data_IF_219311501202
#
_entry.id   IF_219311501202
#
_cell.length_a   1.000
_cell.length_b   1.000
_cell.length_c   1.000
_cell.angle_alpha   90.00
_cell.angle_beta   90.00
_cell.angle_gamma   90.00
#
_symmetry.space_group_name_H-M   'P 1'
#
loop_
_entity.id
_entity.type
_entity.pdbx_description
1 polymer ?
#
# COMPACT_ATOMS: atom_id res chain seq x y z
N UNK A 1 -79.62 -27.30 23.35
CA UNK A 1 -78.34 -27.22 22.60
C UNK A 1 -78.07 -25.63 22.29
N UNK A 2 -76.02 -25.82 23.19
CA UNK A 2 -75.34 -25.05 23.02
C UNK A 2 -74.26 -25.45 21.62
N UNK A 3 -73.76 -24.69 20.97
CA UNK A 3 -73.12 -24.91 19.81
C UNK A 3 -71.41 -24.97 20.62
N UNK A 4 -70.31 -25.60 20.31
CA UNK A 4 -69.15 -26.23 20.89
C UNK A 4 -68.36 -25.36 19.92
N UNK A 5 -67.75 -24.20 19.85
CA UNK A 5 -66.78 -23.35 19.36
C UNK A 5 -65.62 -24.38 19.01
N UNK A 6 -65.07 -24.86 17.85
CA UNK A 6 -63.68 -25.46 18.04
C UNK A 6 -62.63 -23.97 17.45
N UNK A 7 -61.84 -23.86 18.64
CA UNK A 7 -60.57 -22.97 19.12
C UNK A 7 -59.73 -23.33 18.00
N UNK A 8 -59.07 -23.11 16.57
CA UNK A 8 -58.11 -23.65 16.21
C UNK A 8 -57.13 -22.93 16.29
N UNK A 9 -55.71 -23.32 17.02
CA UNK A 9 -54.23 -22.82 17.27
C UNK A 9 -53.93 -23.03 16.41
N UNK A 10 -53.50 -21.46 15.23
CA UNK A 10 -52.41 -22.21 14.39
C UNK A 10 -51.39 -21.68 15.28
N UNK A 11 -50.56 -22.55 15.18
CA UNK A 11 -48.88 -22.61 15.70
C UNK A 11 -48.00 -21.96 13.95
N UNK A 12 -47.43 -21.09 14.22
CA UNK A 12 -46.72 -20.31 13.20
C UNK A 12 -45.94 -20.35 13.58
N UNK A 13 -44.85 -21.28 12.47
CA UNK A 13 -43.51 -21.48 12.53
C UNK A 13 -42.66 -20.43 11.64
N UNK A 14 -42.05 -19.99 13.00
CA UNK A 14 -40.90 -18.48 12.34
C UNK A 14 -39.88 -19.78 12.20
N UNK A 15 -39.37 -19.75 10.96
CA UNK A 15 -38.13 -19.90 10.26
C UNK A 15 -37.38 -18.72 10.15
N UNK A 16 -36.41 -19.06 11.10
CA UNK A 16 -34.81 -18.34 11.92
C UNK A 16 -34.12 -18.37 10.75
N UNK A 17 -34.38 -17.38 9.26
CA UNK A 17 -33.22 -17.16 8.24
C UNK A 17 -31.90 -16.88 9.11
N UNK A 18 -30.98 -17.77 9.05
CA UNK A 18 -29.34 -17.23 9.27
C UNK A 18 -29.38 -16.73 7.85
N UNK A 19 -29.20 -15.44 8.19
CA UNK A 19 -28.98 -14.70 7.03
C UNK A 19 -27.13 -15.02 7.16
N UNK A 20 -26.47 -15.76 6.03
CA UNK A 20 -25.03 -16.49 5.95
C UNK A 20 -24.94 -14.61 5.60
N UNK A 21 -23.70 -13.88 6.25
CA UNK A 21 -23.07 -12.53 5.80
C UNK A 21 -22.10 -13.35 4.99
N UNK A 22 -22.30 -13.40 3.78
CA UNK A 22 -21.04 -13.67 3.08
C UNK A 22 -19.74 -13.01 3.43
N UNK A 23 -19.17 -13.72 3.79
CA UNK A 23 -17.49 -12.84 3.69
C UNK A 23 -17.18 -12.33 2.27
N UNK A 24 -16.72 -11.25 2.25
CA UNK A 24 -16.35 -10.51 0.83
C UNK A 24 -15.09 -11.91 -0.02
N UNK A 25 -15.46 -12.27 -1.20
CA UNK A 25 -15.32 -12.85 -1.99
C UNK A 25 -13.35 -12.38 -2.39
N UNK A 26 -12.89 -13.49 -1.61
CA UNK A 26 -11.48 -13.14 -2.54
C UNK A 26 -11.00 -13.26 -3.65
N UNK A 27 -10.57 -12.28 -3.90
CA UNK A 27 -10.20 -12.09 -5.62
C UNK A 27 -9.19 -12.87 -5.81
N UNK A 28 -10.06 -13.79 -6.71
CA UNK A 28 -8.86 -15.14 -7.60
C UNK A 28 -8.19 -14.72 -8.19
N UNK A 29 -8.00 -13.53 -8.56
CA UNK A 29 -7.05 -13.36 -9.58
C UNK A 29 -5.59 -12.42 -9.18
N UNK A 30 -4.93 -11.61 -10.41
CA UNK A 30 -3.95 -10.62 -9.82
C UNK A 30 -4.17 -9.75 -9.49
N UNK A 31 -4.39 -8.65 -8.36
CA UNK A 31 -4.78 -6.83 -8.67
C UNK A 31 -3.90 -6.27 -8.84
N UNK A 32 -3.97 -5.12 -9.88
CA UNK A 32 -2.97 -3.90 -9.96
C UNK A 32 -3.68 -3.18 -9.24
N UNK A 33 -2.68 -2.27 -8.66
CA UNK A 33 -2.68 -1.53 -8.07
C UNK A 33 -1.12 0.00 -8.96
N UNK A 34 -1.73 1.68 -8.40
CA UNK A 34 -0.90 2.09 -8.82
C UNK A 34 -0.77 3.62 -7.69
N UNK A 35 0.44 4.26 -8.18
CA UNK A 35 0.59 5.42 -7.22
C UNK A 35 1.04 6.72 -7.47
N UNK A 36 0.83 7.53 -8.02
CA UNK A 36 1.65 8.77 -8.77
C UNK A 36 2.41 9.69 -7.40
N UNK A 37 3.55 9.30 -7.50
CA UNK A 37 4.05 9.45 -6.42
C UNK A 37 5.04 10.97 -6.41
N UNK A 38 4.83 11.78 -5.91
CA UNK A 38 5.68 13.31 -5.30
C UNK A 38 6.18 13.82 -4.14
N UNK A 39 7.00 14.97 -3.82
CA UNK A 39 7.45 15.22 -2.94
C UNK A 39 7.28 16.50 -2.50
N UNK A 40 5.83 16.85 -2.96
CA UNK A 40 4.75 17.66 -2.70
C UNK A 40 3.55 17.08 -1.71
N UNK A 41 3.37 15.74 -2.20
CA UNK A 41 2.59 15.18 -1.23
C UNK A 41 2.99 14.44 0.64
N UNK A 42 4.39 14.75 0.71
CA UNK A 42 4.60 13.96 1.59
C UNK A 42 4.87 15.29 2.68
N UNK A 43 4.44 14.86 3.80
CA UNK A 43 3.79 15.85 5.27
C UNK A 43 4.91 15.44 6.38
N UNK A 44 5.58 16.50 6.39
CA UNK A 44 5.92 17.89 5.88
C UNK A 44 6.77 17.40 4.86
N UNK A 45 6.20 18.29 4.00
CA UNK A 45 7.11 18.49 2.41
C UNK A 45 8.18 18.04 2.34
N UNK A 46 8.87 17.03 1.66
CA UNK A 46 10.28 17.01 0.85
C UNK A 46 11.23 18.20 1.76
N UNK A 47 12.01 18.41 1.49
CA UNK A 47 13.24 19.04 1.80
C UNK A 47 13.66 19.59 -0.02
N UNK A 48 14.18 21.15 0.40
CA UNK A 48 14.00 21.57 -1.08
C UNK A 48 15.30 20.72 -2.34
N UNK A 49 16.31 19.97 -1.60
CA UNK A 49 17.22 19.45 -2.93
C UNK A 49 16.58 18.14 -3.51
N UNK A 50 15.41 17.62 -2.50
CA UNK A 50 14.36 16.58 -3.65
C UNK A 50 12.98 16.85 -3.64
N UNK A 51 12.65 18.20 -2.97
CA UNK A 51 11.33 18.40 -3.35
C UNK A 51 10.49 18.08 -4.79
N UNK A 52 11.93 18.62 -5.85
CA UNK A 52 11.19 17.81 -7.55
C UNK A 52 11.27 16.42 -7.43
N UNK A 53 11.11 15.38 -6.43
CA UNK A 53 11.03 14.10 -6.47
C UNK A 53 9.49 14.24 -7.05
N UNK A 54 9.22 13.16 -7.73
CA UNK A 54 8.22 12.73 -8.39
C UNK A 54 8.48 10.97 -9.44
N UNK A 55 7.26 10.71 -9.05
CA UNK A 55 7.15 9.77 -10.23
C UNK A 55 5.92 8.25 -10.32
N UNK A 56 6.17 7.07 -10.56
CA UNK A 56 5.17 6.33 -10.27
C UNK A 56 5.55 4.91 -10.00
N UNK A 57 4.52 4.23 -9.22
CA UNK A 57 4.65 3.14 -8.51
C UNK A 57 3.29 1.88 -8.96
N UNK A 58 3.96 1.02 -9.43
CA UNK A 58 2.85 -0.03 -9.87
C UNK A 58 3.16 -1.22 -8.81
N UNK A 59 1.65 -1.75 -8.71
CA UNK A 59 1.77 -2.96 -7.54
C UNK A 59 0.83 -4.03 -7.88
N UNK A 60 1.90 -5.16 -7.94
CA UNK A 60 0.76 -6.28 -8.21
C UNK A 60 0.49 -6.95 -7.21
N UNK A 61 -0.71 -7.28 -6.70
CA UNK A 61 -1.04 -8.40 -5.52
C UNK A 61 -1.71 -9.40 -6.30
N UNK A 62 -0.57 -10.73 -5.83
CA UNK A 62 -1.42 -12.55 -6.46
C UNK A 62 -1.30 -13.30 -5.19
N UNK A 63 -2.71 -13.62 -5.00
CA UNK A 63 -3.26 -14.34 -4.22
C UNK A 63 -2.20 -15.88 -3.73
N UNK A 64 -1.68 -16.32 -2.91
CA UNK A 64 -1.53 -17.17 -2.62
C UNK A 64 -2.48 -18.31 -1.95
N UNK A 65 -2.02 -19.50 -2.33
CA UNK A 65 -3.13 -20.75 -1.58
C UNK A 65 -3.83 -21.04 -0.38
N UNK A 66 -2.29 -20.39 0.57
CA UNK A 66 -2.75 -20.21 1.78
C UNK A 66 -3.41 -19.57 2.34
N UNK A 67 -4.37 -18.13 1.33
CA UNK A 67 -4.83 -17.10 1.92
C UNK A 67 -4.03 -15.66 1.88
N UNK A 68 -2.68 -15.69 1.66
CA UNK A 68 -1.85 -14.87 1.82
C UNK A 68 -1.78 -14.11 0.57
N UNK A 69 -1.37 -13.34 0.43
CA UNK A 69 -0.36 -12.72 -1.23
C UNK A 69 0.70 -12.42 -0.96
N UNK A 70 1.20 -12.05 -2.03
CA UNK A 70 2.47 -11.31 -2.06
C UNK A 70 2.46 -10.28 -3.56
N UNK A 71 3.60 -9.17 -3.01
CA UNK A 71 3.58 -8.55 -3.68
C UNK A 71 4.37 -8.01 -4.57
N UNK A 72 4.52 -7.78 -5.85
CA UNK A 72 5.41 -6.98 -6.99
C UNK A 72 5.32 -5.51 -6.82
N UNK A 73 6.30 -4.66 -6.08
CA UNK A 73 7.02 -3.73 -6.67
C UNK A 73 7.44 -2.85 -7.58
N UNK A 74 6.77 -2.55 -8.61
CA UNK A 74 7.68 -1.26 -9.84
C UNK A 74 7.73 -0.28 -9.46
N UNK A 75 8.95 0.48 -8.73
CA UNK A 75 9.24 2.12 -8.37
C UNK A 75 9.96 2.86 -9.82
N UNK A 76 9.34 3.92 -10.53
CA UNK A 76 10.42 4.61 -11.23
C UNK A 76 10.26 6.03 -10.58
N UNK A 77 11.12 6.36 -10.33
CA UNK A 77 11.56 7.76 -9.48
C UNK A 77 12.30 8.66 -10.25
N UNK A 78 12.16 10.36 -10.51
CA UNK A 78 12.95 11.53 -10.90
C UNK A 78 13.32 12.50 -10.03
N UNK A 79 14.20 13.22 -10.60
CA UNK A 79 13.97 14.48 -9.58
C UNK A 79 15.26 14.41 -8.49
N UNK A 80 15.22 13.13 -8.08
CA UNK A 80 16.21 13.15 -7.15
C UNK A 80 17.56 13.34 -7.19
N UNK A 81 18.58 13.84 -6.35
CA UNK A 81 19.98 14.26 -6.03
C UNK A 81 20.67 13.54 -7.12
N UNK A 82 21.46 13.89 -8.19
CA UNK A 82 22.96 13.62 -8.59
C UNK A 82 24.10 13.77 -8.31
N UNK A 83 24.85 12.49 -8.42
CA UNK A 83 26.14 12.61 -8.02
C UNK A 83 26.81 14.13 -8.62
N UNK A 84 27.84 13.98 -7.99
CA UNK A 84 28.70 15.54 -7.83
C UNK A 84 27.81 16.58 -7.84
N UNK A 85 26.34 16.75 -7.89
CA UNK A 85 25.52 18.11 -7.44
C UNK A 85 26.18 18.92 -6.15
N UNK A 86 26.15 18.12 -5.48
CA UNK A 86 26.82 18.21 -3.49
C UNK A 86 27.44 17.49 -2.59
N UNK A 87 28.69 18.42 -2.62
CA UNK A 87 30.04 17.45 -2.15
C UNK A 87 29.22 16.89 -0.57
N UNK A 88 28.12 16.84 -0.03
CA UNK A 88 27.51 15.92 0.88
C UNK A 88 26.60 15.14 0.21
N UNK A 89 26.47 14.51 -1.28
CA UNK A 89 26.12 13.42 -1.77
C UNK A 89 26.97 12.80 -3.09
N UNK A 90 28.34 12.64 -2.50
CA UNK A 90 29.22 12.41 -3.95
C UNK A 90 28.28 11.41 -4.38
N UNK A 91 27.59 10.64 -4.42
CA UNK A 91 27.14 9.20 -5.15
C UNK A 91 25.48 9.61 -5.59
N UNK A 92 25.11 10.77 -5.47
CA UNK A 92 23.75 11.48 -5.32
C UNK A 92 22.54 11.07 -4.43
N UNK A 93 21.64 11.07 -4.88
CA UNK A 93 20.57 10.84 -3.18
C UNK A 93 21.00 9.28 -2.56
N UNK A 94 20.30 9.05 -1.13
CA UNK A 94 20.43 7.65 -1.40
C UNK A 94 19.03 7.51 -0.74
N UNK A 95 18.58 6.40 -0.97
CA UNK A 95 17.38 6.09 -0.56
C UNK A 95 17.71 5.11 0.49
N UNK A 96 16.58 5.12 1.27
CA UNK A 96 17.08 4.23 2.78
C UNK A 96 16.06 3.10 3.16
N UNK A 97 14.52 3.50 2.86
CA UNK A 97 13.25 2.91 2.64
C UNK A 97 12.29 3.26 2.27
N UNK A 98 11.15 2.01 1.76
CA UNK A 98 10.24 2.24 0.91
C UNK A 98 9.02 1.70 1.86
N UNK A 99 8.08 2.13 1.73
CA UNK A 99 7.50 2.00 3.24
C UNK A 99 5.52 2.09 2.53
N UNK A 100 4.94 1.21 2.75
CA UNK A 100 3.44 1.16 2.32
C UNK A 100 2.76 1.76 4.05
N UNK A 101 1.90 3.15 4.04
CA UNK A 101 1.35 3.14 5.12
C UNK A 101 -0.45 3.75 4.94
N UNK A 102 -0.86 3.23 6.54
CA UNK A 102 -2.19 3.28 6.55
C UNK A 102 -2.42 4.62 6.64
N UNK A 103 -3.13 5.54 5.67
CA UNK A 103 -3.98 6.73 6.30
C UNK A 103 -4.41 7.59 4.94
N UNK A 104 -4.95 8.94 4.95
CA UNK A 104 -5.91 9.72 3.91
C UNK A 104 -4.61 10.82 3.46
N UNK A 105 -5.26 11.07 2.50
CA UNK A 105 -4.27 11.78 1.80
C UNK A 105 -3.66 13.15 2.28
N UNK A 106 -2.76 13.94 2.72
CA UNK A 106 -2.56 14.70 3.60
C UNK A 106 -2.22 14.31 4.94
N UNK A 107 -2.90 13.11 5.05
CA UNK A 107 -2.76 13.01 6.76
C UNK A 107 -1.14 12.03 7.52
N UNK A 108 -0.86 12.32 8.16
CA UNK A 108 0.24 11.10 8.58
C UNK A 108 -0.20 9.98 9.03
N UNK A 109 0.32 8.62 8.55
CA UNK A 109 -0.44 7.11 8.52
C UNK A 109 0.30 6.56 9.60
N UNK A 110 0.19 5.20 9.85
CA UNK A 110 0.97 4.40 9.95
C UNK A 110 1.54 3.15 9.20
N UNK A 111 3.29 2.69 9.78
CA UNK A 111 3.48 2.14 9.04
C UNK A 111 2.75 0.55 8.65
N UNK A 112 2.29 0.21 7.78
CA UNK A 112 1.80 -1.37 7.79
C UNK A 112 2.72 -2.53 6.69
N UNK A 113 3.59 -1.55 5.78
CA UNK A 113 4.48 -2.48 4.93
C UNK A 113 5.59 -1.95 4.63
N UNK A 114 7.22 -2.80 5.03
CA UNK A 114 7.83 -2.33 4.23
C UNK A 114 8.76 -3.11 3.75
N UNK A 115 9.24 -2.52 2.20
CA UNK A 115 10.33 -2.78 1.47
C UNK A 115 11.67 -3.64 1.97
N UNK A 116 12.46 -4.30 1.50
CA UNK A 116 13.60 -4.51 2.20
C UNK A 116 14.55 -3.37 1.80
N UNK A 117 14.61 -2.79 1.76
CA UNK A 117 15.70 -1.13 0.96
C UNK A 117 16.43 -1.19 2.16
N UNK A 118 17.69 -1.76 2.47
CA UNK A 118 18.43 -0.96 3.41
C UNK A 118 19.02 -1.88 5.29
N UNK A 119 17.60 -3.37 4.95
CA UNK A 119 17.20 -3.93 5.68
C UNK A 119 18.80 -5.01 6.29
N UNK A 120 19.19 -5.57 5.17
CA UNK A 120 20.33 -5.76 4.92
C UNK A 120 21.29 -5.88 4.08
N UNK A 121 22.67 -6.19 4.31
CA UNK A 121 23.57 -6.54 3.68
C UNK A 121 23.42 -7.18 1.78
N UNK A 122 22.21 -7.97 1.66
CA UNK A 122 22.07 -8.22 1.01
C UNK A 122 20.94 -7.04 -0.03
N UNK A 123 20.57 -6.23 0.59
CA UNK A 123 19.60 -5.59 -0.10
C UNK A 123 20.04 -3.85 0.54
N UNK A 124 21.28 -3.55 -0.39
CA UNK A 124 21.99 -1.57 0.77
C UNK A 124 20.71 -1.23 0.01
N UNK A 125 21.24 0.09 0.47
CA UNK A 125 20.49 1.43 0.33
C UNK A 125 20.24 1.85 -0.90
N UNK A 126 19.97 2.50 -2.27
CA UNK A 126 19.59 2.38 -3.41
C UNK A 126 20.61 3.93 -3.48
N UNK A 127 21.57 3.85 -4.49
CA UNK A 127 22.11 5.15 -4.65
C UNK A 127 21.57 5.61 -5.79
N UNK A 128 21.69 7.13 -6.37
CA UNK A 128 20.99 7.35 -7.42
C UNK A 128 21.70 8.45 -8.06
N UNK A 129 22.56 7.82 -8.62
CA UNK A 129 23.89 8.34 -9.22
C UNK A 129 23.46 9.86 -10.45
N UNK A 130 22.45 9.02 -11.26
CA UNK A 130 21.64 9.69 -12.51
C UNK A 130 20.87 10.61 -12.17
N UNK A 131 20.17 10.92 -10.84
CA UNK A 131 18.76 11.41 -10.09
C UNK A 131 17.34 10.83 -10.01
N UNK A 132 17.77 9.40 -10.73
CA UNK A 132 16.83 8.54 -10.98
C UNK A 132 16.89 6.39 -10.20
N UNK A 133 15.55 6.71 -9.72
CA UNK A 133 15.03 5.38 -9.72
C UNK A 133 14.66 4.47 -10.49
N UNK A 134 15.17 3.32 -10.71
CA UNK A 134 14.09 2.37 -11.41
C UNK A 134 14.38 0.63 -10.60
N UNK A 135 13.67 0.46 -9.56
CA UNK A 135 13.09 -0.99 -9.04
C UNK A 135 12.55 -1.84 -9.11
N UNK A 136 12.59 -3.00 -9.04
CA UNK A 136 11.41 -4.06 -9.00
C UNK A 136 11.91 -5.03 -7.55
N UNK A 137 10.97 -4.75 -6.49
CA UNK A 137 10.95 -5.79 -5.30
C UNK A 137 9.53 -6.72 -5.88
N UNK A 138 10.10 -8.17 -6.09
CA UNK A 138 9.44 -9.04 -6.36
C UNK A 138 9.04 -10.11 -4.74
N UNK A 139 7.61 -11.09 -4.98
CA UNK A 139 7.45 -11.87 -3.55
C UNK A 139 7.44 -11.08 -2.26
N UNK A 140 7.08 -10.00 -2.00
CA UNK A 140 7.03 -8.75 -0.92
C UNK A 140 5.76 -9.81 0.06
N UNK A 141 5.87 -10.34 1.00
CA UNK A 141 4.71 -11.21 1.74
C UNK A 141 3.64 -10.11 2.23
N UNK A 142 2.67 -10.56 1.58
CA UNK A 142 1.17 -9.17 2.90
C UNK A 142 0.70 -10.79 3.12
N UNK A 143 0.48 -9.49 3.98
CA UNK A 143 -0.40 -10.73 5.49
C UNK A 143 -2.13 -10.50 4.56
N UNK A 144 -2.64 -11.76 5.05
CA UNK A 144 -4.33 -11.40 4.21
C UNK A 144 -5.35 -10.25 4.81
N UNK A 145 -5.12 -10.15 5.92
CA UNK A 145 -5.74 -9.16 6.37
C UNK A 145 -5.29 -7.73 6.00
N UNK A 146 -3.96 -7.48 5.69
CA UNK A 146 -3.65 -6.10 5.35
C UNK A 146 -4.02 -6.16 3.79
N UNK A 147 -3.92 -7.49 3.25
CA UNK A 147 -4.05 -7.27 2.02
C UNK A 147 -5.62 -7.33 1.32
N UNK A 148 -6.45 -7.53 2.30
CA UNK A 148 -7.79 -7.58 2.28
C UNK A 148 -8.67 -6.29 2.38
N UNK A 149 -7.67 -5.12 3.62
CA UNK A 149 -8.02 -4.25 3.89
C UNK A 149 -7.92 -3.23 2.22
N UNK A 150 -6.17 -3.20 2.17
CA UNK A 150 -5.88 -2.61 0.86
C UNK A 150 -6.91 -3.04 -0.17
N UNK A 151 -6.97 -4.00 -0.36
CA UNK A 151 -7.99 -4.15 -2.19
C UNK A 151 -9.45 -3.52 -1.75
N UNK A 152 -9.87 -3.68 -0.30
CA UNK A 152 -11.29 -2.85 -0.03
C UNK A 152 -11.13 -1.63 -0.37
N UNK A 153 -9.92 -1.04 0.11
CA UNK A 153 -9.65 0.89 0.00
C UNK A 153 -8.51 0.87 -0.13
N UNK A 154 -8.23 0.77 -1.48
CA UNK A 154 -6.58 1.10 -1.92
C UNK A 154 -6.52 2.51 -0.96
N UNK A 155 -7.55 3.78 -1.57
CA UNK A 155 -7.56 5.28 -1.35
C UNK A 155 -6.84 5.59 0.78
N UNK A 156 -7.17 4.80 1.24
CA UNK A 156 -6.93 4.71 2.28
C UNK A 156 -5.31 4.31 2.66
N UNK A 157 -4.90 3.92 1.66
CA UNK A 157 -3.17 3.98 1.80
C UNK A 157 -2.64 4.81 1.03
N UNK A 158 -1.17 4.80 1.17
CA UNK A 158 -0.45 5.58 0.25
C UNK A 158 1.01 4.84 0.48
N UNK A 159 1.89 4.70 -0.65
CA UNK A 159 3.48 4.61 -0.25
C UNK A 159 3.99 5.36 -0.51
N UNK A 160 5.59 5.43 0.45
CA UNK A 160 6.04 6.66 0.70
C UNK A 160 7.70 6.01 0.35
N UNK A 161 8.22 6.87 -0.02
CA UNK A 161 10.22 6.60 0.00
C UNK A 161 10.57 7.51 0.95
N UNK A 162 11.68 7.34 1.46
CA UNK A 162 12.35 8.14 2.51
C UNK A 162 14.15 7.76 1.84
N UNK A 163 14.92 9.30 1.96
CA UNK A 163 16.19 9.54 1.57
C UNK A 163 16.38 9.50 2.64
N UNK A 164 18.13 9.76 2.83
CA UNK A 164 18.81 10.13 4.03
C UNK A 164 18.86 11.36 4.28
N UNK A 165 18.45 12.21 3.28
CA UNK A 165 18.38 13.27 2.69
C UNK A 165 17.32 13.96 3.74
N UNK A 166 15.91 13.01 3.64
CA UNK A 166 14.40 13.28 3.90
C UNK A 166 13.95 12.17 4.34
N UNK A 167 14.44 12.21 5.73
CA UNK A 167 14.02 10.91 6.65
C UNK A 167 12.36 11.11 7.22
N UNK A 168 11.66 11.96 6.82
CA UNK A 168 10.17 12.37 6.59
C UNK A 168 9.68 11.74 5.42
N UNK A 169 10.68 11.52 4.05
CA UNK A 169 9.83 11.00 3.15
C UNK A 169 10.50 12.26 1.95
N UNK A 170 10.44 10.93 0.97
CA UNK A 170 11.32 12.00 -0.09
C UNK A 170 10.01 12.17 -1.74
N UNK A 171 9.02 10.84 -1.60
CA UNK A 171 7.68 10.92 -2.69
C UNK A 171 7.42 10.22 -1.45
N UNK A 172 5.59 10.84 -1.98
CA UNK A 172 4.43 10.15 -1.51
C UNK A 172 3.69 9.83 -2.45
N UNK A 173 2.19 8.81 -2.33
CA UNK A 173 0.97 8.69 -3.52
C UNK A 173 0.01 8.09 -2.75
N UNK A 174 -1.00 8.00 -2.72
CA UNK A 174 -2.30 7.28 -2.94
C UNK A 174 -1.98 6.00 -3.44
N UNK A 175 -2.02 4.88 -3.03
CA UNK A 175 -2.68 3.70 -3.81
C UNK A 175 -4.05 3.68 -4.45
N UNK A 176 -4.22 3.54 -5.90
CA UNK A 176 -5.73 3.47 -6.54
C UNK A 176 -5.16 2.27 -7.45
N UNK A 177 -6.85 1.83 -7.53
CA UNK A 177 -6.88 0.34 -8.37
C UNK A 177 -7.05 0.73 -10.05
N UNK A 178 -6.60 -0.11 -10.54
CA UNK A 178 -6.03 0.10 -11.80
C UNK A 178 -7.14 -1.28 -12.62
#
# INVERSE_FOLDING_TARGET
MKPLTLLVLALGLFSAGCDEVLAPATPSGVVSLASQVSGSQVVPAAGSLEAGAAGGVSVSMTPASSGAYTASFTIQLGGLVKAGVTPLLPDGSVIVAGVVYQGAAGALGSPVLQLPIGQTAAVPPLYTPTGTVLVTFSNVAVPSALASAILANPSGFYFQMHSALNAAGVVRGQLVRQ
#
